data_IF_174825076626
#
_entry.id   IF_174825076626
#
_cell.length_a   1.000
_cell.length_b   1.000
_cell.length_c   1.000
_cell.angle_alpha   90.00
_cell.angle_beta   90.00
_cell.angle_gamma   90.00
#
_symmetry.space_group_name_H-M   'P 1'
#
loop_
_entity.id
_entity.type
_entity.pdbx_description
1 polymer ?
#
# COMPACT_ATOMS: atom_id res chain seq x y z
N UNK A 1 39.66 7.03 -52.76
CA UNK A 1 40.53 7.03 -52.23
C UNK A 1 40.50 7.03 -50.97
N UNK A 2 41.32 5.52 -50.54
CA UNK A 2 40.84 5.08 -48.69
C UNK A 2 42.60 5.44 -48.07
N UNK A 3 42.13 6.45 -46.71
CA UNK A 3 43.44 6.25 -46.21
C UNK A 3 43.95 5.21 -45.25
N UNK A 4 44.81 4.82 -45.43
CA UNK A 4 45.05 3.98 -44.24
C UNK A 4 46.44 4.72 -42.87
N UNK A 5 46.24 4.73 -41.98
CA UNK A 5 47.54 4.58 -41.11
C UNK A 5 46.91 3.76 -39.60
N UNK A 6 47.48 2.69 -39.02
CA UNK A 6 48.45 2.48 -38.07
C UNK A 6 47.97 2.26 -37.00
N UNK A 7 47.84 1.26 -36.00
CA UNK A 7 48.17 1.24 -34.43
C UNK A 7 49.41 1.00 -34.05
N UNK A 8 49.77 1.73 -33.25
CA UNK A 8 50.81 1.85 -32.25
C UNK A 8 51.47 0.32 -31.13
N UNK A 9 52.19 -0.31 -31.70
CA UNK A 9 52.59 -1.65 -30.69
C UNK A 9 54.05 -0.93 -29.86
N UNK A 10 54.05 -0.85 -28.33
CA UNK A 10 55.33 -0.55 -27.78
C UNK A 10 55.65 -1.49 -27.12
N UNK A 11 56.57 -1.57 -27.71
CA UNK A 11 57.48 -3.05 -26.70
C UNK A 11 57.85 -2.85 -25.31
N UNK A 12 58.53 -3.49 -24.51
CA UNK A 12 59.23 -3.97 -23.28
C UNK A 12 60.73 -3.84 -23.33
N UNK A 13 61.01 -3.26 -21.82
CA UNK A 13 62.52 -2.83 -21.88
C UNK A 13 62.59 -3.13 -20.39
N UNK A 14 63.54 -4.26 -20.11
CA UNK A 14 63.96 -4.63 -19.13
C UNK A 14 65.32 -4.27 -18.26
N UNK A 15 65.76 -3.98 -17.49
CA UNK A 15 66.85 -4.02 -16.66
C UNK A 15 66.52 -3.72 -14.77
N UNK A 16 67.54 -4.96 -14.12
CA UNK A 16 68.47 -5.11 -13.53
C UNK A 16 69.10 -3.87 -12.46
N UNK A 17 69.65 -3.67 -11.23
CA UNK A 17 70.17 -4.91 -10.21
C UNK A 17 69.90 -3.48 -8.83
N UNK A 18 69.90 -4.75 -7.84
CA UNK A 18 70.89 -4.47 -6.83
C UNK A 18 69.96 -4.44 -5.08
N UNK A 19 70.17 -5.63 -4.28
CA UNK A 19 70.26 -6.49 -3.28
C UNK A 19 70.84 -5.72 -1.91
N UNK A 20 69.91 -5.74 -1.17
CA UNK A 20 70.72 -6.08 0.52
C UNK A 20 69.92 -6.74 1.20
N UNK A 21 70.40 -7.76 1.71
CA UNK A 21 70.10 -8.97 2.99
C UNK A 21 69.92 -7.98 4.27
N UNK A 22 68.91 -8.75 5.12
CA UNK A 22 68.82 -8.65 6.68
C UNK A 22 68.01 -10.01 6.72
N UNK A 23 68.76 -10.88 7.80
CA UNK A 23 67.99 -12.33 8.15
C UNK A 23 66.29 -11.90 8.89
N UNK A 24 65.72 -12.72 9.05
CA UNK A 24 65.18 -13.74 10.26
C UNK A 24 64.74 -14.37 9.90
N UNK A 25 65.26 -16.18 10.61
CA UNK A 25 63.63 -16.77 10.58
C UNK A 25 63.12 -17.06 11.49
N UNK A 26 61.50 -17.49 11.67
CA UNK A 26 61.45 -19.27 11.67
C UNK A 26 59.97 -19.68 10.90
N UNK A 27 60.15 -21.00 10.41
CA UNK A 27 58.70 -21.92 11.13
C UNK A 27 58.41 -22.22 10.12
N UNK A 28 58.33 -23.85 9.55
CA UNK A 28 57.19 -24.16 8.35
C UNK A 28 55.74 -25.12 8.66
N UNK A 29 54.97 -24.12 7.89
CA UNK A 29 53.64 -24.07 8.12
C UNK A 29 52.72 -25.09 6.69
N UNK A 30 52.89 -26.25 7.20
CA UNK A 30 52.21 -27.27 6.38
C UNK A 30 50.84 -26.73 5.70
N UNK A 31 50.74 -26.40 4.60
CA UNK A 31 49.77 -25.76 3.79
C UNK A 31 49.05 -26.87 3.86
N UNK A 32 47.57 -27.23 4.07
CA UNK A 32 46.90 -28.01 4.17
C UNK A 32 45.54 -27.50 3.67
N UNK A 33 45.16 -27.95 2.21
CA UNK A 33 44.21 -27.82 1.02
C UNK A 33 42.46 -27.83 1.84
N UNK A 34 42.39 -26.83 1.47
CA UNK A 34 40.97 -26.26 1.91
C UNK A 34 39.54 -27.37 1.17
N UNK A 35 39.00 -27.84 2.89
CA UNK A 35 38.09 -28.85 2.06
C UNK A 35 36.87 -27.94 1.65
N UNK A 36 35.78 -28.75 0.81
CA UNK A 36 34.88 -28.16 -0.06
C UNK A 36 33.77 -27.81 0.91
N UNK A 37 33.21 -26.30 0.28
CA UNK A 37 32.12 -25.92 1.13
C UNK A 37 31.14 -26.80 1.09
N UNK A 38 29.95 -26.92 2.01
CA UNK A 38 29.02 -27.88 1.38
C UNK A 38 27.52 -26.97 1.05
N UNK A 39 27.16 -27.26 0.02
CA UNK A 39 25.81 -26.71 -0.78
C UNK A 39 24.68 -26.45 0.10
N UNK A 40 23.95 -25.01 0.30
CA UNK A 40 22.82 -24.77 0.83
C UNK A 40 21.76 -26.22 0.80
N UNK A 41 21.29 -26.62 2.12
CA UNK A 41 20.19 -27.08 1.75
C UNK A 41 18.88 -26.25 1.43
N UNK A 42 17.72 -26.99 1.11
CA UNK A 42 16.90 -25.90 0.89
C UNK A 42 15.51 -25.89 1.95
N UNK A 43 15.26 -24.79 2.62
CA UNK A 43 14.60 -24.70 3.96
C UNK A 43 13.00 -24.47 3.31
N UNK A 44 12.65 -25.27 3.48
CA UNK A 44 11.08 -25.97 3.70
C UNK A 44 10.60 -24.58 4.35
N UNK A 45 9.36 -24.26 3.61
CA UNK A 45 8.83 -23.27 4.04
C UNK A 45 7.81 -24.01 5.05
N UNK A 46 7.19 -23.43 6.24
CA UNK A 46 5.99 -24.41 6.99
C UNK A 46 5.03 -24.08 6.00
N UNK A 47 4.04 -25.21 5.58
CA UNK A 47 2.81 -25.62 5.35
C UNK A 47 1.99 -25.13 6.36
N UNK A 48 1.09 -23.63 6.05
CA UNK A 48 0.24 -22.96 6.90
C UNK A 48 -1.03 -24.12 6.21
N UNK A 49 -1.00 -24.48 7.91
CA UNK A 49 -2.53 -25.64 8.34
C UNK A 49 -3.81 -24.47 7.77
N UNK A 50 -4.91 -25.10 7.53
CA UNK A 50 -6.03 -24.39 6.40
C UNK A 50 -6.87 -24.36 8.34
N UNK A 51 -7.03 -22.63 8.73
CA UNK A 51 -8.06 -22.33 9.79
C UNK A 51 -9.42 -22.91 9.48
N UNK A 52 -9.67 -23.60 10.32
CA UNK A 52 -11.22 -24.04 10.34
C UNK A 52 -12.12 -23.13 10.34
N UNK A 53 -13.23 -22.89 9.27
CA UNK A 53 -14.17 -22.04 8.56
C UNK A 53 -15.46 -21.98 9.84
N UNK A 54 -15.86 -21.02 10.24
CA UNK A 54 -16.82 -20.62 11.60
C UNK A 54 -17.94 -21.36 11.19
N UNK A 55 -18.79 -21.79 12.23
CA UNK A 55 -20.36 -22.24 11.51
C UNK A 55 -20.69 -20.92 11.47
N UNK A 56 -21.72 -21.66 10.13
CA UNK A 56 -22.75 -20.23 9.57
C UNK A 56 -23.92 -20.35 10.39
N UNK A 57 -24.63 -19.49 10.92
CA UNK A 57 -25.47 -18.84 11.73
C UNK A 57 -26.37 -18.07 10.86
N UNK A 58 -27.61 -18.39 11.32
CA UNK A 58 -28.99 -19.23 10.34
C UNK A 58 -29.63 -17.36 9.88
N UNK A 59 -30.12 -17.44 8.78
CA UNK A 59 -31.16 -16.24 7.91
C UNK A 59 -32.29 -16.98 7.27
N UNK A 60 -33.46 -16.11 7.37
CA UNK A 60 -34.39 -15.89 8.84
C UNK A 60 -35.95 -16.15 8.16
N UNK A 61 -36.40 -16.03 9.16
CA UNK A 61 -38.23 -17.11 8.50
C UNK A 61 -39.01 -16.04 8.60
N UNK A 62 -39.77 -16.03 7.52
CA UNK A 62 -41.02 -15.09 7.44
C UNK A 62 -42.08 -16.48 7.24
N UNK A 63 -43.27 -15.35 7.19
CA UNK A 63 -44.15 -14.82 8.00
C UNK A 63 -45.26 -15.09 8.66
N UNK A 64 -46.25 -14.67 9.41
CA UNK A 64 -47.43 -14.52 10.21
C UNK A 64 -48.26 -13.56 9.63
N UNK A 65 -49.35 -14.44 9.29
CA UNK A 65 -50.62 -13.51 8.25
C UNK A 65 -51.22 -12.68 9.51
N UNK A 66 -51.94 -11.48 9.63
CA UNK A 66 -52.87 -10.86 10.42
C UNK A 66 -53.69 -10.57 9.62
N UNK A 67 -55.08 -11.03 9.59
CA UNK A 67 -56.27 -10.37 8.46
C UNK A 67 -56.30 -9.11 9.18
N UNK A 68 -56.82 -7.98 8.34
CA UNK A 68 -57.57 -6.51 8.58
C UNK A 68 -58.30 -6.65 7.09
N UNK A 69 -59.41 -6.87 6.86
CA UNK A 69 -59.97 -6.55 5.87
C UNK A 69 -61.58 -5.58 6.38
N UNK A 70 -61.43 -4.74 6.85
CA UNK A 70 -62.80 -3.82 6.79
C UNK A 70 -63.43 -3.65 5.56
N UNK A 71 -64.47 -4.04 5.00
CA UNK A 71 -65.37 -3.21 4.14
C UNK A 71 -66.71 -3.30 4.49
N UNK A 72 -67.40 -1.98 5.05
CA UNK A 72 -68.39 -1.27 4.74
C UNK A 72 -69.20 -1.80 3.71
N UNK A 73 -70.38 -2.64 3.74
CA UNK A 73 -71.92 -2.50 3.29
C UNK A 73 -72.30 -1.58 3.10
N UNK A 74 -72.94 -1.16 1.73
CA UNK A 74 -73.89 -0.54 1.47
C UNK A 74 -74.84 -1.12 0.16
N UNK A 75 -75.62 -1.53 0.58
CA UNK A 75 -76.21 -1.75 -0.84
C UNK A 75 -77.36 -0.67 -1.37
N UNK A 76 -77.67 -1.08 -2.66
CA UNK A 76 -79.14 -0.76 -2.98
C UNK A 76 -78.89 -1.79 -4.21
N UNK A 77 -80.53 -2.33 -4.45
CA UNK A 77 -81.01 -2.66 -5.65
C UNK A 77 -80.65 -2.39 -6.98
N UNK A 78 -81.09 -3.38 -7.90
CA UNK A 78 -81.68 -3.97 -9.21
C UNK A 78 -81.67 -5.02 -9.88
N UNK A 79 -82.52 -5.02 -10.80
CA UNK A 79 -83.02 -6.56 -11.21
C UNK A 79 -82.35 -7.46 -12.29
N UNK A 80 -82.98 -8.72 -12.52
CA UNK A 80 -82.23 -10.39 -13.45
C UNK A 80 -82.29 -9.90 -14.48
N UNK A 81 -81.12 -9.97 -15.36
CA UNK A 81 -81.03 -11.19 -16.61
C UNK A 81 -79.94 -12.19 -16.86
N UNK A 82 -79.88 -13.37 -17.20
CA UNK A 82 -78.75 -14.17 -17.61
C UNK A 82 -77.91 -13.39 -18.75
N UNK A 83 -77.04 -13.89 -18.45
CA UNK A 83 -76.01 -14.99 -19.33
C UNK A 83 -74.58 -15.19 -19.14
N UNK A 84 -74.00 -16.19 -19.29
CA UNK A 84 -72.49 -16.63 -19.86
C UNK A 84 -71.26 -16.36 -19.11
N UNK A 85 -71.16 -17.69 -18.39
CA UNK A 85 -69.63 -17.47 -17.21
C UNK A 85 -68.79 -16.92 -18.66
N UNK A 86 -67.82 -16.02 -18.70
CA UNK A 86 -66.67 -15.56 -19.00
C UNK A 86 -65.85 -14.29 -17.70
N UNK A 87 -65.77 -14.85 -16.87
CA UNK A 87 -64.50 -14.30 -15.77
C UNK A 87 -63.05 -14.32 -17.13
N UNK A 88 -62.65 -13.59 -17.21
CA UNK A 88 -61.49 -13.40 -17.86
C UNK A 88 -60.06 -14.27 -16.65
N UNK A 89 -59.55 -15.12 -16.46
CA UNK A 89 -58.48 -15.40 -15.50
C UNK A 89 -57.84 -14.44 -15.46
N UNK A 90 -57.75 -14.19 -13.98
CA UNK A 90 -56.61 -13.16 -13.95
C UNK A 90 -55.53 -13.53 -14.34
N UNK A 91 -54.61 -12.66 -15.20
CA UNK A 91 -53.43 -12.87 -15.99
C UNK A 91 -52.50 -12.63 -14.20
N UNK A 92 -52.09 -13.74 -14.04
CA UNK A 92 -50.86 -14.20 -13.05
C UNK A 92 -50.03 -14.37 -14.45
N UNK A 93 -49.46 -12.68 -14.38
CA UNK A 93 -48.14 -12.89 -15.45
C UNK A 93 -47.37 -13.21 -14.36
N UNK A 94 -46.68 -14.52 -15.50
CA UNK A 94 -45.80 -15.10 -14.57
C UNK A 94 -44.92 -14.14 -15.36
N UNK A 95 -43.87 -13.52 -14.07
CA UNK A 95 -42.57 -12.07 -14.13
C UNK A 95 -41.97 -13.40 -15.19
N UNK A 96 -41.83 -12.77 -16.53
CA UNK A 96 -40.95 -13.12 -17.12
C UNK A 96 -39.51 -13.00 -17.20
N UNK A 97 -38.77 -14.69 -17.11
CA UNK A 97 -37.38 -14.20 -16.74
C UNK A 97 -36.69 -13.40 -16.92
N UNK A 98 -37.18 -12.60 -17.82
CA UNK A 98 -36.57 -11.23 -18.21
C UNK A 98 -36.65 -10.04 -17.40
N UNK A 99 -37.85 -9.89 -16.69
CA UNK A 99 -38.20 -9.54 -15.38
C UNK A 99 -37.27 -9.63 -14.43
N UNK A 100 -37.57 -10.83 -14.09
CA UNK A 100 -36.32 -11.32 -12.46
C UNK A 100 -35.30 -10.94 -13.50
N UNK A 101 -34.20 -11.14 -14.47
CA UNK A 101 -32.96 -11.03 -14.78
C UNK A 101 -32.76 -9.39 -14.56
N UNK A 102 -33.82 -8.48 -15.12
CA UNK A 102 -33.72 -7.05 -14.65
C UNK A 102 -33.79 -6.85 -13.32
N UNK A 103 -34.43 -7.29 -12.58
CA UNK A 103 -34.55 -7.11 -11.37
C UNK A 103 -32.74 -7.45 -10.52
N UNK A 104 -32.70 -9.18 -11.25
CA UNK A 104 -31.33 -9.61 -10.45
C UNK A 104 -30.09 -8.09 -10.88
N UNK A 105 -30.16 -7.79 -11.84
CA UNK A 105 -29.09 -6.77 -12.44
C UNK A 105 -29.23 -5.86 -11.89
N UNK A 106 -30.56 -5.24 -11.49
CA UNK A 106 -30.17 -4.09 -10.89
C UNK A 106 -29.81 -4.01 -8.94
N UNK A 107 -29.78 -5.31 -8.49
CA UNK A 107 -29.39 -5.27 -7.33
C UNK A 107 -28.32 -5.81 -7.23
N UNK A 108 -27.31 -6.37 -8.16
CA UNK A 108 -25.95 -6.69 -8.59
C UNK A 108 -25.35 -5.30 -8.30
N UNK A 109 -25.86 -3.98 -9.78
CA UNK A 109 -25.23 -2.74 -9.99
C UNK A 109 -25.30 -2.66 -8.37
N UNK A 110 -26.42 -2.00 -7.62
CA UNK A 110 -26.97 -1.41 -6.38
C UNK A 110 -25.31 -1.92 -5.23
N UNK A 111 -24.94 -3.40 -5.18
CA UNK A 111 -24.32 -3.93 -4.05
C UNK A 111 -22.82 -3.41 -4.88
N UNK A 112 -22.63 -3.44 -6.23
CA UNK A 112 -20.98 -3.29 -6.52
C UNK A 112 -20.99 -1.71 -6.36
N UNK A 113 -22.27 -0.48 -6.29
CA UNK A 113 -22.33 0.56 -6.10
C UNK A 113 -21.83 0.62 -4.37
N UNK A 114 -22.14 -0.07 -3.67
CA UNK A 114 -22.15 -0.21 -1.94
C UNK A 114 -20.55 -0.76 -1.11
N UNK A 115 -20.26 -2.01 -2.59
CA UNK A 115 -19.04 -2.20 -2.37
C UNK A 115 -17.74 -1.12 -2.67
N UNK A 116 -17.88 -0.38 -3.78
CA UNK A 116 -17.40 0.52 -3.94
C UNK A 116 -17.27 1.83 -2.65
N UNK A 117 -18.64 2.03 -2.13
CA UNK A 117 -18.85 3.14 -1.10
C UNK A 117 -17.67 2.50 0.59
N UNK A 118 -17.45 1.49 0.56
CA UNK A 118 -17.15 0.47 1.45
C UNK A 118 -15.74 0.48 1.28
N UNK A 119 -15.13 0.32 0.08
CA UNK A 119 -13.66 0.17 -0.07
C UNK A 119 -13.35 1.84 0.24
N UNK A 120 -14.04 2.90 -0.36
CA UNK A 120 -13.72 4.07 0.22
C UNK A 120 -13.67 4.22 1.45
N UNK A 121 -14.54 4.48 2.23
CA UNK A 121 -14.79 4.42 3.78
C UNK A 121 -13.86 3.78 4.41
N UNK A 122 -13.19 2.79 4.16
CA UNK A 122 -12.40 1.85 4.69
C UNK A 122 -11.16 2.32 4.36
N UNK A 123 -11.05 3.16 3.20
CA UNK A 123 -9.50 3.75 2.78
C UNK A 123 -9.32 5.16 3.42
N UNK A 124 -10.61 6.01 4.35
CA UNK A 124 -10.38 6.95 4.86
C UNK A 124 -10.25 6.19 6.23
N UNK A 125 -10.59 5.13 6.95
CA UNK A 125 -10.44 4.70 8.25
C UNK A 125 -8.55 4.93 8.53
N UNK A 126 -8.47 3.83 6.97
CA UNK A 126 -6.71 3.40 6.85
C UNK A 126 -5.79 4.50 6.97
N UNK A 127 -6.43 6.12 6.38
CA UNK A 127 -5.42 6.92 6.53
C UNK A 127 -5.86 7.88 7.80
N UNK A 128 -6.51 7.87 8.19
CA UNK A 128 -7.18 8.86 9.54
C UNK A 128 -6.36 7.85 10.79
N UNK A 129 -6.39 6.30 10.72
CA UNK A 129 -5.32 5.98 11.71
C UNK A 129 -3.73 6.12 11.37
N UNK A 130 -3.29 6.10 10.40
CA UNK A 130 -1.47 6.64 10.07
C UNK A 130 -1.97 8.16 10.22
N UNK A 131 -2.95 9.18 9.75
CA UNK A 131 -2.49 10.59 11.06
C UNK A 131 -2.88 10.71 12.22
N UNK A 132 -3.13 9.66 13.01
CA UNK A 132 -3.14 9.47 14.22
C UNK A 132 -1.45 8.51 15.04
N UNK A 133 -1.07 8.07 14.15
CA UNK A 133 0.33 7.47 14.36
C UNK A 133 1.25 8.62 14.43
N UNK A 134 0.89 9.74 12.96
CA UNK A 134 2.07 10.81 12.84
C UNK A 134 1.77 11.80 13.81
N UNK A 135 0.41 11.63 14.27
CA UNK A 135 0.63 12.86 15.18
C UNK A 135 1.21 12.68 16.85
N UNK A 136 1.61 11.16 17.20
CA UNK A 136 1.49 10.90 18.13
C UNK A 136 3.69 10.99 18.02
N UNK A 137 3.70 10.22 16.58
CA UNK A 137 5.65 10.63 16.37
C UNK A 137 6.20 12.07 16.38
N UNK A 138 4.76 12.51 15.60
CA UNK A 138 5.90 14.16 16.21
C UNK A 138 5.38 14.62 17.36
N UNK A 139 4.92 14.21 18.53
CA UNK A 139 4.72 14.45 20.00
C UNK A 139 6.62 13.88 19.96
N UNK A 140 6.61 12.35 19.93
CA UNK A 140 7.85 11.76 20.64
C UNK A 140 8.60 12.61 20.19
N UNK A 141 8.99 12.82 18.44
CA UNK A 141 10.24 14.03 18.20
C UNK A 141 10.48 15.48 18.16
N UNK A 142 9.38 15.88 19.67
CA UNK A 142 9.81 17.30 19.79
C UNK A 142 10.38 17.63 20.43
N UNK A 143 11.64 18.61 20.25
CA UNK A 143 12.69 18.98 21.14
C UNK A 143 12.39 19.70 22.20
N UNK A 144 11.24 20.40 22.45
CA UNK A 144 10.69 20.88 23.73
C UNK A 144 10.86 20.33 24.46
N UNK A 145 10.52 18.67 24.46
CA UNK A 145 10.24 17.89 25.29
C UNK A 145 11.85 17.73 26.50
N UNK A 146 12.86 18.11 25.49
CA UNK A 146 14.09 18.04 25.97
C UNK A 146 13.82 19.39 27.09
N UNK A 147 13.40 20.27 27.47
CA UNK A 147 13.22 21.36 28.68
C UNK A 147 12.30 20.66 29.57
N UNK A 148 12.13 19.88 29.31
CA UNK A 148 11.17 19.14 30.58
C UNK A 148 12.02 18.31 31.55
N UNK A 149 11.88 18.38 32.83
CA UNK A 149 11.86 17.49 33.86
C UNK A 149 12.44 16.07 33.29
N UNK A 150 13.17 15.17 33.83
CA UNK A 150 13.42 13.75 33.42
C UNK A 150 11.53 12.93 33.92
N UNK A 151 11.27 13.19 34.89
CA UNK A 151 9.80 12.55 35.48
C UNK A 151 8.59 12.86 34.34
N UNK A 152 8.19 14.21 33.86
CA UNK A 152 6.92 14.52 32.89
C UNK A 152 7.57 13.81 31.09
N UNK A 153 8.84 13.98 31.10
CA UNK A 153 9.46 13.63 29.73
C UNK A 153 9.30 12.32 30.10
N UNK A 154 9.05 11.16 30.71
CA UNK A 154 8.80 9.69 30.96
C UNK A 154 7.43 9.48 30.86
N UNK A 155 6.54 10.23 31.44
CA UNK A 155 5.29 10.39 31.67
C UNK A 155 4.52 10.79 30.19
N UNK A 156 5.02 11.72 29.39
CA UNK A 156 4.91 12.12 28.31
C UNK A 156 4.98 11.20 27.57
N UNK A 157 6.52 10.19 27.14
CA UNK A 157 6.88 9.03 26.62
C UNK A 157 5.94 7.71 27.00
N UNK A 158 5.92 7.36 27.59
CA UNK A 158 4.62 6.28 28.37
C UNK A 158 3.07 6.39 27.86
N UNK A 159 2.35 7.69 27.59
CA UNK A 159 1.11 8.00 27.90
C UNK A 159 1.42 7.82 25.78
N UNK A 160 2.31 8.52 25.05
CA UNK A 160 2.21 8.26 23.74
C UNK A 160 2.42 6.90 23.25
N UNK A 161 3.46 6.07 23.95
CA UNK A 161 3.61 4.92 23.68
C UNK A 161 2.36 3.96 23.53
N UNK A 162 1.61 4.26 25.04
CA UNK A 162 0.26 3.62 25.54
C UNK A 162 -0.69 3.75 24.34
N UNK A 163 -1.26 5.16 23.78
CA UNK A 163 -1.91 5.77 23.03
C UNK A 163 -1.45 4.66 21.74
N UNK A 164 -0.12 5.02 21.28
CA UNK A 164 0.65 4.53 19.59
C UNK A 164 -0.17 2.57 19.56
N UNK A 165 -0.13 1.92 21.04
CA UNK A 165 -0.14 0.92 20.77
C UNK A 165 -1.66 0.38 21.10
N UNK A 166 -2.37 1.51 21.44
CA UNK A 166 -4.02 1.25 21.00
C UNK A 166 -3.98 1.33 19.50
N UNK A 167 -3.68 2.04 19.15
CA UNK A 167 -3.82 2.64 17.55
C UNK A 167 -3.57 1.78 16.75
N UNK A 168 -2.68 0.77 16.96
CA UNK A 168 -1.93 -0.18 16.50
C UNK A 168 -3.03 -1.16 16.36
N UNK A 169 -4.15 -1.66 17.33
CA UNK A 169 -5.18 -2.72 17.29
C UNK A 169 -6.45 -2.46 16.55
N UNK A 170 -6.33 -1.28 15.93
CA UNK A 170 -7.14 -0.86 14.83
C UNK A 170 -5.97 -1.59 13.41
N UNK A 171 -6.75 -2.63 12.92
CA UNK A 171 -6.21 -3.09 11.56
C UNK A 171 -7.45 -2.73 10.12
N UNK A 172 -6.79 -1.93 9.26
CA UNK A 172 -7.90 -1.60 8.33
C UNK A 172 -7.34 -1.55 7.08
N UNK A 173 -7.55 -2.02 5.95
CA UNK A 173 -6.55 -2.37 4.86
C UNK A 173 -7.59 -2.42 3.55
N UNK A 174 -7.32 -1.90 2.55
CA UNK A 174 -7.66 -2.16 1.81
C UNK A 174 -7.01 -2.51 0.33
N UNK A 175 -7.46 -3.68 -0.08
CA UNK A 175 -6.93 -4.48 -1.51
C UNK A 175 -6.98 -3.68 -2.50
N UNK A 176 -5.50 -3.65 -2.94
CA UNK A 176 -6.16 -3.18 -4.27
C UNK A 176 -5.45 -3.83 -5.26
N UNK A 177 -6.38 -5.10 -6.18
CA UNK A 177 -6.12 -5.68 -7.17
C UNK A 177 -5.29 -5.31 -8.16
N UNK A 178 -4.02 -6.37 -8.25
CA UNK A 178 -2.72 -5.67 -9.20
C UNK A 178 -2.29 -6.96 -10.26
N UNK A 179 -2.51 -6.31 -11.38
CA UNK A 179 -1.29 -7.48 -12.34
C UNK A 179 -0.09 -7.42 -11.82
N UNK A 180 0.79 -8.60 -12.43
CA UNK A 180 1.83 -9.09 -12.92
C UNK A 180 3.06 -7.45 -12.72
N UNK A 181 2.51 -6.87 -13.65
CA UNK A 181 3.20 -6.20 -13.79
C UNK A 181 3.01 -4.41 -13.19
N UNK A 182 1.64 -4.54 -12.33
CA UNK A 182 1.81 -3.46 -11.32
C UNK A 182 2.31 -4.07 -10.25
N UNK A 183 2.43 -4.78 -10.09
CA UNK A 183 3.46 -5.33 -8.69
C UNK A 183 4.63 -5.26 -9.11
N UNK A 184 5.36 -5.43 -10.29
CA UNK A 184 6.48 -5.44 -10.58
C UNK A 184 7.33 -3.35 -10.41
N UNK A 185 6.11 -2.49 -11.10
CA UNK A 185 6.20 -1.60 -11.21
C UNK A 185 6.02 -0.65 -9.60
N UNK A 186 5.40 -0.97 -8.78
CA UNK A 186 4.92 -0.86 -7.36
C UNK A 186 6.30 -1.39 -6.11
N UNK A 187 6.79 -2.41 -6.82
CA UNK A 187 8.02 -2.86 -6.26
C UNK A 187 9.60 -1.97 -6.72
N UNK A 188 9.64 -1.51 -7.64
CA UNK A 188 10.51 -0.82 -8.19
C UNK A 188 10.49 0.79 -7.92
N UNK A 189 9.20 1.20 -8.01
CA UNK A 189 8.84 2.72 -7.27
C UNK A 189 9.16 2.96 -5.77
N UNK A 190 8.90 1.53 -4.66
CA UNK A 190 8.53 1.40 -3.68
C UNK A 190 10.50 1.53 -3.27
N UNK A 191 11.11 0.68 -4.12
CA UNK A 191 12.90 0.57 -3.69
C UNK A 191 13.42 2.10 -4.26
N UNK A 192 12.67 2.75 -5.32
CA UNK A 192 13.64 4.28 -5.47
C UNK A 192 13.07 5.34 -3.99
N UNK A 193 11.61 5.33 -3.73
CA UNK A 193 11.59 5.96 -2.49
C UNK A 193 11.97 5.30 -1.19
N UNK A 194 12.65 3.97 -0.80
CA UNK A 194 13.82 3.59 0.12
C UNK A 194 15.06 4.22 -0.21
N UNK A 195 15.71 4.26 -1.30
CA UNK A 195 16.77 5.21 -1.68
C UNK A 195 16.87 5.71 -1.22
N UNK A 196 15.31 7.07 -1.54
CA UNK A 196 15.59 8.31 -0.76
C UNK A 196 15.28 8.47 1.04
N UNK A 197 14.88 7.63 1.21
CA UNK A 197 15.05 7.60 3.11
C UNK A 197 16.53 7.05 3.32
N UNK A 198 17.29 6.17 3.09
CA UNK A 198 18.45 6.35 3.30
C UNK A 198 19.17 7.36 3.00
N UNK A 199 19.23 7.83 1.60
CA UNK A 199 20.06 9.70 1.67
C UNK A 199 19.49 10.25 2.91
N UNK A 200 18.28 9.97 3.66
CA UNK A 200 18.18 11.17 4.34
C UNK A 200 19.17 11.31 5.28
N UNK A 201 19.50 9.77 5.59
CA UNK A 201 20.78 9.93 6.79
C UNK A 201 22.37 10.16 6.18
N UNK A 202 22.27 10.20 4.62
CA UNK A 202 24.09 10.24 4.09
C UNK A 202 24.22 12.08 4.40
N UNK A 203 23.03 12.60 2.91
CA UNK A 203 22.96 13.30 2.58
C UNK A 203 21.55 14.03 2.58
N UNK A 204 21.37 14.72 3.83
CA UNK A 204 19.73 15.05 3.64
C UNK A 204 19.55 16.33 2.48
N UNK A 205 20.36 16.94 2.52
CA UNK A 205 20.05 17.57 1.31
C UNK A 205 19.64 17.23 -0.63
N UNK A 206 20.35 16.55 -0.27
CA UNK A 206 20.13 15.59 -1.60
C UNK A 206 19.07 14.20 -1.76
N UNK A 207 19.13 13.87 -0.75
CA UNK A 207 17.54 13.35 -0.27
C UNK A 207 16.39 14.12 -0.62
N UNK A 208 16.27 15.40 0.08
CA UNK A 208 15.35 16.32 0.04
C UNK A 208 14.61 16.56 -2.01
N UNK A 209 16.07 16.96 -1.70
CA UNK A 209 16.12 17.20 -3.45
C UNK A 209 15.17 16.38 -4.13
N UNK A 210 15.74 14.72 -4.22
CA UNK A 210 15.58 13.90 -4.84
C UNK A 210 13.71 13.42 -4.70
N UNK A 211 13.36 13.20 -3.34
CA UNK A 211 12.13 13.14 -2.76
C UNK A 211 11.26 14.30 -3.52
N UNK A 212 11.60 15.66 -3.49
CA UNK A 212 11.04 16.80 -4.32
C UNK A 212 10.49 16.21 -5.83
N UNK A 213 11.42 15.97 -6.72
CA UNK A 213 11.65 15.40 -7.88
C UNK A 213 10.75 14.12 -8.01
N UNK A 214 10.47 13.16 -7.31
CA UNK A 214 9.56 12.00 -6.97
C UNK A 214 8.06 12.89 -6.45
N UNK A 215 8.01 13.58 -5.97
CA UNK A 215 6.57 14.06 -5.75
C UNK A 215 5.80 15.29 -7.22
N UNK A 216 7.26 15.81 -7.18
CA UNK A 216 6.57 16.42 -8.62
C UNK A 216 6.57 15.51 -10.00
N UNK A 217 6.43 14.33 -9.92
CA UNK A 217 6.39 13.42 -10.81
C UNK A 217 4.98 12.97 -10.52
N UNK A 218 4.40 12.48 -9.40
CA UNK A 218 3.25 12.18 -8.99
C UNK A 218 2.34 13.82 -9.56
N UNK A 219 2.45 14.54 -10.11
CA UNK A 219 1.45 15.51 -10.35
C UNK A 219 1.81 16.19 -11.57
N UNK A 220 2.38 15.48 -12.63
CA UNK A 220 3.20 16.33 -14.08
C UNK A 220 2.53 17.96 -14.75
N UNK A 221 1.31 17.94 -14.00
CA UNK A 221 0.28 19.12 -15.05
C UNK A 221 0.62 20.20 -14.14
N UNK A 222 0.95 19.96 -12.83
CA UNK A 222 0.95 21.09 -11.51
C UNK A 222 2.64 21.26 -11.28
N UNK A 223 4.18 20.99 -11.94
CA UNK A 223 5.12 20.60 -11.25
C UNK A 223 5.74 22.00 -10.79
N UNK A 224 5.71 21.68 -9.43
CA UNK A 224 7.16 22.79 -8.69
C UNK A 224 8.25 22.29 -8.41
N UNK A 225 9.03 22.87 -9.73
CA UNK A 225 9.89 22.53 -10.25
C UNK A 225 10.50 21.01 -11.08
N UNK A 226 11.59 20.83 -11.01
CA UNK A 226 12.06 19.64 -11.40
C UNK A 226 11.64 18.29 -11.59
N UNK A 227 10.82 17.47 -12.33
CA UNK A 227 10.61 16.05 -12.22
C UNK A 227 11.54 15.07 -12.78
N UNK A 228 11.32 13.68 -12.19
CA UNK A 228 12.22 12.48 -12.13
C UNK A 228 11.15 11.85 -13.45
N UNK A 229 11.80 11.47 -14.56
CA UNK A 229 11.09 11.07 -15.40
C UNK A 229 11.27 9.50 -15.88
N UNK A 230 12.49 9.08 -15.07
CA UNK A 230 12.24 7.37 -14.71
C UNK A 230 11.55 7.09 -13.70
N UNK A 231 11.62 7.66 -12.56
CA UNK A 231 10.34 7.49 -11.32
C UNK A 231 9.08 7.58 -12.07
N UNK A 232 8.49 8.67 -12.90
CA UNK A 232 7.38 9.00 -13.40
C UNK A 232 6.62 7.66 -14.43
N UNK A 233 7.44 7.09 -15.14
CA UNK A 233 7.39 6.07 -16.00
C UNK A 233 6.94 5.14 -15.20
N UNK A 234 7.70 4.49 -14.17
CA UNK A 234 7.30 3.48 -13.16
C UNK A 234 5.91 3.82 -12.44
N UNK A 235 5.61 4.66 -12.47
CA UNK A 235 4.64 5.69 -11.42
C UNK A 235 3.53 5.11 -12.18
N UNK A 236 3.38 5.84 -13.41
CA UNK A 236 2.08 5.62 -14.48
C UNK A 236 1.81 3.80 -14.58
N UNK A 237 2.96 3.07 -14.60
CA UNK A 237 2.47 1.23 -14.76
C UNK A 237 1.97 1.07 -13.43
N UNK A 238 1.72 1.80 -12.38
CA UNK A 238 1.36 1.29 -10.82
C UNK A 238 -0.18 1.91 -11.16
N UNK A 239 -1.05 1.10 -10.34
CA UNK A 239 -2.43 1.66 -10.05
C UNK A 239 -2.73 3.19 -9.70
N UNK A 240 -3.88 3.91 -9.59
CA UNK A 240 -4.60 5.04 -9.32
C UNK A 240 -4.41 5.06 -8.33
N UNK A 241 -4.63 4.12 -7.39
CA UNK A 241 -4.78 4.24 -5.59
C UNK A 241 -3.10 3.57 -5.33
N UNK A 242 -2.69 3.52 -5.80
CA UNK A 242 -1.20 3.37 -5.59
C UNK A 242 -0.86 4.60 -5.84
N UNK A 243 -0.44 5.04 -6.91
CA UNK A 243 0.05 6.47 -7.39
C UNK A 243 -0.81 7.62 -6.06
N UNK A 244 -1.65 7.50 -5.59
CA UNK A 244 -1.94 8.47 -4.36
C UNK A 244 -1.43 8.35 -3.25
N UNK A 245 -1.58 6.85 -2.74
CA UNK A 245 -0.41 6.04 -2.14
C UNK A 245 1.26 6.56 -1.76
N UNK A 246 2.00 6.53 -3.04
CA UNK A 246 3.03 7.11 -3.52
C UNK A 246 3.17 8.60 -2.91
N UNK A 247 2.20 9.48 -3.55
CA UNK A 247 2.28 10.81 -3.57
C UNK A 247 1.90 11.48 -1.64
N UNK A 248 1.57 10.42 -1.28
CA UNK A 248 1.28 10.88 0.84
C UNK A 248 2.61 10.25 1.08
N UNK A 249 2.93 9.44 0.68
CA UNK A 249 4.10 8.67 1.27
C UNK A 249 5.41 9.91 1.33
N UNK A 250 5.71 10.54 -0.12
CA UNK A 250 6.20 11.06 -0.38
C UNK A 250 6.01 12.78 0.29
N UNK A 251 5.09 12.63 0.59
CA UNK A 251 4.68 14.30 1.16
C UNK A 251 5.28 14.30 2.74
N UNK A 252 4.72 12.60 3.52
CA UNK A 252 5.05 12.76 4.50
C UNK A 252 6.65 12.67 5.02
N UNK A 253 7.28 11.94 3.76
CA UNK A 253 9.11 11.70 4.23
C UNK A 253 9.36 13.53 4.09
N UNK A 254 8.94 14.09 3.00
CA UNK A 254 9.76 15.56 2.90
C UNK A 254 9.29 16.44 4.25
N UNK A 255 7.88 16.21 4.60
CA UNK A 255 7.99 16.66 6.02
C UNK A 255 8.48 15.87 7.24
N UNK A 256 9.14 14.96 6.80
CA UNK A 256 10.23 14.35 8.30
C UNK A 256 11.64 14.92 7.69
N UNK A 257 11.89 15.47 6.75
CA UNK A 257 13.09 16.00 6.03
C UNK A 257 13.12 17.34 6.64
N UNK A 258 11.72 17.90 6.50
CA UNK A 258 11.77 19.13 7.06
C UNK A 258 11.89 19.59 8.68
N UNK A 259 11.51 18.78 9.33
CA UNK A 259 11.33 18.67 11.26
C UNK A 259 12.85 17.94 11.31
N UNK A 260 13.70 17.00 10.50
CA UNK A 260 15.16 16.47 10.61
C UNK A 260 16.13 18.38 10.59
N UNK A 261 15.75 18.52 9.66
CA UNK A 261 16.24 19.90 9.32
C UNK A 261 16.36 21.19 10.56
N UNK A 262 15.17 21.14 11.21
CA UNK A 262 14.60 22.71 12.02
C UNK A 262 15.58 21.47 13.72
N UNK A 263 15.50 20.06 13.65
CA UNK A 263 16.24 19.92 15.40
C UNK A 263 17.86 19.58 15.10
N UNK A 264 18.69 19.70 13.79
CA UNK A 264 20.19 19.70 13.18
C UNK A 264 20.76 21.43 12.92
N UNK A 265 19.23 21.81 12.99
CA UNK A 265 19.70 23.57 12.99
C UNK A 265 19.48 24.75 14.00
N UNK A 266 21.12 24.54 14.84
CA UNK A 266 20.67 25.68 16.04
C UNK A 266 20.85 26.78 15.64
N UNK A 267 19.24 27.52 16.03
CA UNK A 267 18.99 29.21 16.08
C UNK A 267 19.62 29.60 17.41
N UNK A 268 20.56 30.27 16.64
CA UNK A 268 22.20 31.02 17.05
C UNK A 268 21.07 32.68 16.55
#
# INVERSE_FOLDING_TARGET
MATRIIPITIQRSADSSNNVNTKSSPIPTTISAPAPVPEPVPVQLPVSEPIPLPPPSPSPSPPSEAASNTITSIASNDEMSTNSRNFPAPFIRKQSIDDFNEQVVHILDEVEKRVEQLREAASMLEQEKEQILDMLNSVSLNSELLRLGQGDREDITAITNRLAARTKTVDVVVNTPRSAEQQRALTSVNSLIEGVVQKMHDDMQAGKETCRRYLNACNPDQPDGPIDQKFQAQLIECTADDQKKIRRKLAQIISQFERAERTFSPQW
#
